data_IF_267936142222
#
_entry.id   IF_267936142222
#
_cell.length_a   1.000
_cell.length_b   1.000
_cell.length_c   1.000
_cell.angle_alpha   90.00
_cell.angle_beta   90.00
_cell.angle_gamma   90.00
#
_symmetry.space_group_name_H-M   'P 1'
#
loop_
_entity.id
_entity.type
_entity.pdbx_description
1 polymer ?
#
# COMPACT_ATOMS: atom_id res chain seq x y z
N UNK A 1 -44.99 -15.51 3.93
CA UNK A 1 -44.06 -15.31 5.63
C UNK A 1 -43.01 -16.38 5.63
N UNK A 2 -42.98 -17.04 4.48
CA UNK A 2 -41.30 -17.95 4.31
C UNK A 2 -40.22 -17.22 3.53
N UNK A 3 -40.95 -16.18 2.91
CA UNK A 3 -39.82 -15.00 2.48
C UNK A 3 -39.15 -14.20 2.92
N UNK A 4 -39.60 -14.01 3.94
CA UNK A 4 -38.61 -13.34 5.17
C UNK A 4 -37.43 -14.42 5.93
N UNK A 5 -37.70 -15.17 6.28
CA UNK A 5 -37.18 -16.14 6.67
C UNK A 5 -35.96 -16.69 6.04
N UNK A 6 -36.08 -16.90 4.71
CA UNK A 6 -35.13 -16.91 3.84
C UNK A 6 -33.69 -15.60 3.16
N UNK A 7 -34.54 -14.63 3.51
CA UNK A 7 -34.10 -13.13 3.44
C UNK A 7 -32.95 -13.11 4.42
N UNK A 8 -33.34 -13.44 5.62
CA UNK A 8 -32.73 -13.52 6.75
C UNK A 8 -31.43 -14.32 7.33
N UNK A 9 -31.69 -15.30 6.60
CA UNK A 9 -30.64 -16.41 6.62
C UNK A 9 -29.73 -16.38 5.34
N UNK A 10 -30.34 -15.71 4.79
CA UNK A 10 -29.19 -15.29 3.25
C UNK A 10 -28.14 -13.79 3.57
N UNK A 11 -28.90 -12.84 4.22
CA UNK A 11 -28.37 -11.53 4.59
C UNK A 11 -27.48 -12.14 6.00
N UNK A 12 -27.46 -13.06 6.31
CA UNK A 12 -26.46 -13.29 7.85
C UNK A 12 -25.44 -14.08 6.74
N UNK A 13 -25.87 -15.04 6.10
CA UNK A 13 -24.62 -15.36 4.98
C UNK A 13 -23.58 -14.74 4.81
N UNK A 14 -24.22 -13.96 3.64
CA UNK A 14 -23.64 -12.81 2.78
C UNK A 14 -22.46 -12.30 4.03
N UNK A 15 -23.28 -11.91 4.91
CA UNK A 15 -22.16 -10.94 6.30
C UNK A 15 -21.24 -11.87 7.03
N UNK A 16 -21.41 -13.05 7.11
CA UNK A 16 -20.49 -13.99 7.50
C UNK A 16 -19.23 -14.16 6.70
N UNK A 17 -19.71 -14.32 5.30
CA UNK A 17 -18.89 -14.80 3.74
C UNK A 17 -17.64 -13.02 4.02
N UNK A 18 -18.89 -12.13 4.32
CA UNK A 18 -18.09 -10.92 3.97
C UNK A 18 -16.69 -10.81 4.94
N UNK A 19 -17.14 -11.04 6.31
CA UNK A 19 -16.26 -10.83 7.28
C UNK A 19 -15.09 -11.88 7.49
N UNK A 20 -15.48 -13.13 6.59
CA UNK A 20 -14.29 -14.18 6.62
C UNK A 20 -13.36 -13.73 5.59
N UNK A 21 -13.72 -13.36 4.43
CA UNK A 21 -12.90 -12.31 3.74
C UNK A 21 -12.43 -11.36 3.85
N UNK A 22 -12.87 -10.50 4.70
CA UNK A 22 -12.06 -9.39 5.10
C UNK A 22 -10.84 -9.26 5.75
N UNK A 23 -11.15 -10.78 7.14
CA UNK A 23 -10.37 -11.02 7.82
C UNK A 23 -9.22 -11.89 7.34
N UNK A 24 -8.99 -12.56 6.21
CA UNK A 24 -8.17 -13.42 5.41
C UNK A 24 -7.63 -11.95 4.82
N UNK A 25 -8.23 -11.30 4.28
CA UNK A 25 -7.60 -9.76 3.29
C UNK A 25 -6.40 -9.13 4.60
N UNK A 26 -6.80 -8.89 5.51
CA UNK A 26 -6.35 -8.26 6.51
C UNK A 26 -4.81 -9.22 7.16
N UNK A 27 -4.96 -10.49 7.38
CA UNK A 27 -4.36 -11.65 7.53
C UNK A 27 -3.03 -11.65 6.30
N UNK A 28 -3.57 -11.64 5.31
CA UNK A 28 -2.73 -11.67 3.86
C UNK A 28 -2.01 -10.88 3.80
N UNK A 29 -1.50 -9.89 4.73
CA UNK A 29 -0.42 -8.60 4.80
C UNK A 29 -0.21 -8.04 3.57
N UNK A 30 -1.16 -7.80 2.93
CA UNK A 30 -1.50 -6.51 1.93
C UNK A 30 -1.00 -5.24 2.23
N UNK A 31 -0.80 -5.22 3.24
CA UNK A 31 -0.38 -3.66 4.02
C UNK A 31 1.46 -3.58 4.51
N UNK A 32 1.65 -5.18 3.70
CA UNK A 32 3.42 -4.96 4.00
C UNK A 32 4.16 -4.22 2.90
N UNK A 33 3.19 -3.50 2.18
CA UNK A 33 4.04 -2.02 1.45
C UNK A 33 4.17 -0.82 2.72
N UNK A 34 5.19 -1.17 3.56
CA UNK A 34 5.29 -0.24 4.67
C UNK A 34 6.53 0.84 3.92
N UNK A 35 6.51 0.92 3.06
CA UNK A 35 7.80 1.89 2.21
C UNK A 35 7.23 2.43 0.95
N UNK A 36 6.53 3.51 1.62
CA UNK A 36 5.75 4.17 0.37
C UNK A 36 6.81 4.96 -1.03
N UNK A 37 6.78 4.63 -1.67
CA UNK A 37 7.39 4.78 -2.85
C UNK A 37 7.48 6.76 -3.52
N UNK A 38 7.02 7.04 -2.57
CA UNK A 38 6.75 8.61 -3.03
C UNK A 38 7.72 9.08 -2.16
N UNK A 39 8.29 8.35 -1.44
CA UNK A 39 9.12 8.95 -0.39
C UNK A 39 10.75 8.93 -0.73
N UNK A 40 11.22 7.65 -1.43
CA UNK A 40 11.93 7.49 -2.16
C UNK A 40 12.29 8.57 -3.10
N UNK A 41 11.35 8.74 -4.26
CA UNK A 41 11.60 9.85 -5.08
C UNK A 41 11.87 11.20 -4.70
N UNK A 42 11.52 11.42 -3.77
CA UNK A 42 12.08 13.09 -2.85
C UNK A 42 12.90 13.39 -2.78
N UNK A 43 13.45 11.84 -2.21
CA UNK A 43 15.39 11.40 -1.30
C UNK A 43 15.88 11.04 -2.83
N UNK A 44 15.73 10.49 -3.45
CA UNK A 44 16.65 10.35 -4.66
C UNK A 44 17.01 11.45 -5.37
N UNK A 45 16.25 12.66 -5.30
CA UNK A 45 16.56 14.06 -6.29
C UNK A 45 17.27 14.60 -5.70
N UNK A 46 17.32 14.98 -4.24
CA UNK A 46 18.19 15.45 -3.23
C UNK A 46 19.73 15.02 -3.55
N UNK A 47 19.81 13.62 -3.31
CA UNK A 47 21.27 12.82 -3.14
C UNK A 47 22.05 13.17 -4.85
N UNK A 48 21.02 12.86 -5.80
CA UNK A 48 21.17 13.08 -6.86
C UNK A 48 22.01 14.41 -7.54
N UNK A 49 21.28 15.51 -6.99
CA UNK A 49 21.78 16.52 -7.20
C UNK A 49 23.30 16.97 -6.45
N UNK A 50 23.44 16.53 -5.36
CA UNK A 50 24.42 16.80 -4.38
C UNK A 50 26.02 16.36 -5.37
N UNK A 51 26.11 14.95 -5.25
CA UNK A 51 26.70 14.06 -6.26
C UNK A 51 27.41 14.78 -7.66
N UNK A 52 26.20 15.27 -8.43
CA UNK A 52 26.78 16.23 -9.38
C UNK A 52 27.23 17.54 -9.25
N UNK A 53 27.24 18.15 -8.75
CA UNK A 53 27.73 19.39 -7.86
C UNK A 53 29.43 19.12 -7.56
N UNK A 54 29.28 18.02 -6.75
CA UNK A 54 30.82 17.50 -6.10
C UNK A 54 31.60 17.34 -7.36
N UNK A 55 31.17 16.36 -8.43
CA UNK A 55 32.07 16.05 -9.55
C UNK A 55 32.27 17.31 -10.69
N UNK A 56 31.50 18.40 -10.62
CA UNK A 56 31.56 19.28 -11.90
C UNK A 56 32.70 20.29 -11.22
N UNK A 57 32.54 20.38 -10.11
CA UNK A 57 33.76 21.41 -9.03
C UNK A 57 35.18 20.61 -8.87
N UNK A 58 35.34 19.45 -8.54
CA UNK A 58 36.73 18.68 -8.67
C UNK A 58 37.18 18.98 -10.08
N UNK A 59 36.18 18.87 -11.17
CA UNK A 59 36.74 18.72 -12.81
C UNK A 59 37.21 20.28 -13.15
N UNK A 60 36.57 21.12 -12.40
CA UNK A 60 37.06 22.30 -12.94
C UNK A 60 38.22 23.02 -12.27
N UNK A 61 38.42 22.86 -11.34
CA UNK A 61 39.96 23.07 -10.41
C UNK A 61 40.79 22.42 -10.78
N UNK A 62 40.93 21.58 -11.86
CA UNK A 62 42.03 20.96 -12.70
C UNK A 62 42.09 21.37 -13.91
#
# INVERSE_FOLDING_TARGET
MWVLAILMFFSLLVAIVFLAAFIWAVRSGQYDDKYTPALRILLDDEVSDEEEGSRKEVVRSR
#
